data_IF_665095107661
#
_entry.id   IF_665095107661
#
_cell.length_a   1.000
_cell.length_b   1.000
_cell.length_c   1.000
_cell.angle_alpha   90.00
_cell.angle_beta   90.00
_cell.angle_gamma   90.00
#
_symmetry.space_group_name_H-M   'P 1'
#
loop_
_entity.id
_entity.type
_entity.pdbx_description
1 polymer ?
#
# COMPACT_ATOMS: atom_id res chain seq x y z
N UNK A 1 7.91 -22.51 -3.26
CA UNK A 1 6.74 -21.61 -3.03
C UNK A 1 7.81 -20.61 -2.11
N UNK A 2 8.26 -19.17 -2.94
CA UNK A 2 9.16 -18.50 -2.18
C UNK A 2 8.00 -17.39 -1.35
N UNK A 3 8.44 -17.31 0.02
CA UNK A 3 7.40 -16.57 0.83
C UNK A 3 8.53 -15.35 1.20
N UNK A 4 7.94 -13.94 1.26
CA UNK A 4 8.56 -12.68 1.79
C UNK A 4 7.71 -12.21 2.58
N UNK A 5 8.37 -11.66 3.19
CA UNK A 5 7.89 -10.48 4.45
C UNK A 5 7.95 -9.27 4.02
N UNK A 6 7.36 -8.42 3.68
CA UNK A 6 7.30 -6.92 3.23
C UNK A 6 7.06 -6.24 4.38
N UNK A 7 8.35 -5.17 4.61
CA UNK A 7 7.91 -3.99 5.68
C UNK A 7 7.81 -2.38 5.18
N UNK A 8 6.91 -1.73 5.33
CA UNK A 8 7.07 -0.17 4.54
C UNK A 8 7.13 0.75 5.54
N UNK A 9 8.00 1.74 5.68
CA UNK A 9 7.25 3.06 6.97
C UNK A 9 7.44 4.58 5.65
N UNK A 10 6.49 5.01 4.88
CA UNK A 10 6.63 6.01 4.05
C UNK A 10 6.38 7.68 5.07
N UNK A 11 7.19 8.61 5.59
CA UNK A 11 6.82 9.28 6.13
C UNK A 11 7.01 10.83 5.31
N UNK A 12 5.90 11.71 5.47
CA UNK A 12 5.47 12.82 5.09
C UNK A 12 5.39 14.31 5.96
N UNK A 13 6.33 14.96 5.21
CA UNK A 13 5.23 16.86 5.93
C UNK A 13 4.68 17.16 4.42
N UNK A 14 3.24 17.24 5.08
CA UNK A 14 2.40 17.81 3.96
C UNK A 14 2.29 19.01 3.98
N UNK A 15 2.83 19.94 2.81
CA UNK A 15 2.78 21.69 3.48
C UNK A 15 1.56 22.43 2.75
N UNK A 16 0.91 21.91 2.47
CA UNK A 16 -0.87 22.23 1.93
C UNK A 16 -1.59 21.39 1.55
N UNK A 17 -3.09 21.95 1.51
CA UNK A 17 -4.00 20.25 1.09
C UNK A 17 -3.86 19.84 -0.38
N UNK A 18 -3.75 18.18 -0.31
CA UNK A 18 -3.22 17.14 -1.30
C UNK A 18 -3.88 16.11 -1.64
N UNK A 19 -4.12 16.18 -2.94
CA UNK A 19 -4.57 14.63 -3.14
C UNK A 19 -3.65 13.40 -3.82
N UNK A 20 -3.36 12.47 -2.82
CA UNK A 20 -2.56 11.40 -2.56
C UNK A 20 -3.05 9.97 -3.59
N UNK A 21 -1.89 9.77 -4.24
CA UNK A 21 -1.92 8.39 -4.61
C UNK A 21 -0.41 7.59 -4.21
N UNK A 22 -0.98 6.28 -3.86
CA UNK A 22 0.14 5.45 -3.84
C UNK A 22 -0.11 4.05 -4.23
N UNK A 23 1.18 3.15 -5.01
CA UNK A 23 0.92 2.09 -5.56
C UNK A 23 2.20 1.06 -4.69
N UNK A 24 1.52 1.11 -3.36
CA UNK A 24 3.03 0.31 -2.59
C UNK A 24 2.19 -0.93 -1.83
N UNK A 25 1.40 -1.52 -1.91
CA UNK A 25 0.64 -2.86 -1.80
C UNK A 25 1.12 -3.78 -2.86
N UNK A 26 1.74 -5.09 -2.17
CA UNK A 26 1.64 -6.30 -2.85
C UNK A 26 0.43 -6.15 -3.99
N UNK A 27 0.91 -6.62 -5.68
CA UNK A 27 0.08 -6.99 -6.70
C UNK A 27 -0.70 -8.58 -6.16
N UNK A 28 -1.92 -8.19 -6.59
CA UNK A 28 -2.87 -9.31 -6.46
C UNK A 28 -2.85 -9.98 -7.92
N UNK A 29 -2.16 -10.99 -8.73
CA UNK A 29 -1.85 -11.21 -10.07
C UNK A 29 -0.90 -12.77 -10.16
N UNK A 30 -1.84 -13.33 -10.88
CA UNK A 30 -0.58 -14.72 -11.40
C UNK A 30 -0.47 -15.40 -10.49
N UNK A 31 1.05 -15.18 -10.39
CA UNK A 31 2.00 -16.62 -9.11
C UNK A 31 1.87 -16.37 -7.88
N UNK A 32 1.42 -14.77 -7.90
CA UNK A 32 1.83 -14.36 -6.60
C UNK A 32 0.36 -14.11 -5.35
N UNK A 33 0.79 -13.99 -4.14
CA UNK A 33 -0.48 -14.55 -3.46
C UNK A 33 -0.10 -13.42 -2.04
N UNK A 34 -0.88 -13.20 -1.43
CA UNK A 34 -0.82 -11.43 -0.05
C UNK A 34 -1.45 -12.36 0.57
N UNK A 35 -1.11 -13.03 1.66
CA UNK A 35 -1.51 -14.18 2.84
C UNK A 35 -1.80 -13.29 3.85
N UNK A 36 -1.38 -12.21 4.18
CA UNK A 36 -1.58 -11.43 5.46
C UNK A 36 -1.34 -9.78 4.79
N UNK A 37 -2.08 -9.34 5.25
CA UNK A 37 -2.15 -7.44 5.02
C UNK A 37 -2.35 -6.70 5.93
N UNK A 38 -1.94 -5.73 6.36
CA UNK A 38 -2.12 -4.77 6.81
C UNK A 38 -1.54 -3.11 6.30
N UNK A 39 -2.01 -1.92 6.42
CA UNK A 39 -2.01 -0.71 5.71
C UNK A 39 -2.80 0.06 6.72
N UNK A 40 -2.18 1.35 7.46
CA UNK A 40 -2.01 2.07 8.34
C UNK A 40 -1.98 3.47 7.42
N UNK A 41 -2.80 4.30 7.41
CA UNK A 41 -2.47 5.69 7.50
C UNK A 41 -2.99 6.58 8.50
N UNK A 42 -2.19 7.58 9.15
CA UNK A 42 -1.80 8.40 9.98
C UNK A 42 -1.61 9.83 9.61
N UNK A 43 -2.26 11.06 9.80
CA UNK A 43 -2.21 11.88 9.51
C UNK A 43 -2.39 13.32 11.11
N UNK A 44 -1.11 13.88 11.61
CA UNK A 44 -1.26 14.17 13.23
C UNK A 44 -1.33 12.60 13.79
N UNK A 45 -2.76 12.90 14.84
CA UNK A 45 -2.76 12.22 16.11
C UNK A 45 -3.98 11.24 15.31
N UNK A 46 -4.48 11.76 14.19
CA UNK A 46 -5.60 11.15 13.68
C UNK A 46 -5.08 9.26 12.62
N UNK A 47 -6.39 8.80 12.64
CA UNK A 47 -6.05 7.97 11.27
C UNK A 47 -7.25 8.50 10.39
N UNK A 48 -6.32 8.04 8.79
CA UNK A 48 -7.15 8.72 7.74
C UNK A 48 -7.71 7.49 7.19
N UNK A 49 -8.55 7.42 7.08
CA UNK A 49 -9.57 6.22 6.04
C UNK A 49 -8.77 6.18 4.73
N UNK A 50 -8.30 5.14 4.15
CA UNK A 50 -7.62 5.50 3.11
C UNK A 50 -8.71 4.60 1.82
N UNK A 51 -9.19 5.24 0.85
CA UNK A 51 -10.15 4.94 -0.16
C UNK A 51 -8.71 3.78 -0.99
N UNK A 52 -9.19 2.65 -0.58
CA UNK A 52 -8.68 1.62 -1.55
C UNK A 52 -9.82 1.58 -3.21
N UNK A 53 -8.38 1.99 -3.95
CA UNK A 53 -9.54 1.59 -5.23
C UNK A 53 -8.06 0.43 -5.72
N UNK A 54 -8.75 -0.94 -5.87
CA UNK A 54 -8.54 -1.70 -7.01
C UNK A 54 -8.62 -1.48 -8.27
N UNK A 55 -8.00 -1.71 -9.09
CA UNK A 55 -7.97 -1.39 -10.99
C UNK A 55 -7.78 -2.83 -11.25
N UNK A 56 -9.17 -4.20 -10.48
CA UNK A 56 -8.72 -4.98 -11.52
C UNK A 56 -8.37 -4.84 -13.43
N UNK A 57 -8.01 -5.55 -14.03
CA UNK A 57 -8.05 -5.34 -15.58
C UNK A 57 -6.74 -4.99 -16.15
N UNK A 58 -5.58 -4.69 -15.88
CA UNK A 58 -4.30 -4.18 -16.63
C UNK A 58 -3.38 -4.73 -16.29
N UNK A 59 -2.84 -4.84 -14.53
CA UNK A 59 -1.41 -5.59 -14.36
C UNK A 59 -1.67 -5.83 -12.59
N UNK A 60 -2.61 -5.78 -11.81
CA UNK A 60 -3.07 -6.39 -10.69
C UNK A 60 -2.16 -5.17 -9.65
N UNK A 61 -2.05 -4.08 -9.85
CA UNK A 61 -1.95 -3.00 -9.23
C UNK A 61 -2.57 -2.68 -8.11
N UNK A 62 -2.53 -2.28 -6.88
CA UNK A 62 -3.65 -1.61 -6.26
C UNK A 62 -3.12 -0.46 -5.75
N UNK A 63 -4.35 0.60 -5.49
CA UNK A 63 -3.68 2.01 -4.93
C UNK A 63 -4.33 2.15 -3.99
N UNK A 64 -3.84 3.13 -3.70
CA UNK A 64 -4.48 3.81 -2.04
C UNK A 64 -4.32 5.44 -2.28
N UNK A 65 -5.80 6.06 -2.40
CA UNK A 65 -6.02 7.39 -2.84
C UNK A 65 -6.67 7.97 -1.65
N UNK A 66 -6.15 9.09 -1.31
CA UNK A 66 -6.93 9.82 -0.07
C UNK A 66 -6.47 11.52 -0.18
N UNK A 67 -7.25 12.30 0.80
CA UNK A 67 -7.43 13.62 0.52
C UNK A 67 -6.58 13.89 2.23
N UNK A 68 -4.64 14.75 1.82
CA UNK A 68 -4.16 14.87 2.81
C UNK A 68 -4.27 16.28 3.45
N UNK A 69 -4.20 16.51 4.50
CA UNK A 69 -4.55 18.27 4.87
C UNK A 69 -3.09 18.41 5.37
N UNK A 70 -2.50 19.60 5.72
CA UNK A 70 -1.08 20.49 6.03
C UNK A 70 -0.67 19.68 7.31
N UNK A 71 0.39 18.77 7.24
CA UNK A 71 0.71 18.14 8.37
C UNK A 71 1.61 17.05 8.39
N UNK A 72 2.21 16.03 9.46
CA UNK A 72 2.89 15.45 9.26
C UNK A 72 1.89 14.00 8.79
N UNK A 73 2.12 13.18 7.95
CA UNK A 73 1.81 12.01 7.52
C UNK A 73 2.68 10.70 7.48
N UNK A 74 2.15 9.34 8.20
CA UNK A 74 2.69 8.44 7.86
C UNK A 74 1.68 7.38 7.49
N UNK A 75 2.43 6.50 6.99
CA UNK A 75 1.73 5.13 5.92
C UNK A 75 3.05 4.18 6.17
N UNK A 76 2.26 3.15 6.84
CA UNK A 76 2.89 1.78 6.90
C UNK A 76 1.78 1.16 6.49
N UNK A 77 2.87 -0.21 5.95
CA UNK A 77 2.43 -1.03 4.96
C UNK A 77 3.24 -2.53 5.60
N UNK A 78 2.38 -3.76 5.86
CA UNK A 78 2.94 -4.38 5.80
C UNK A 78 2.69 -5.94 4.94
N UNK A 79 2.97 -6.77 4.80
CA UNK A 79 2.80 -8.12 3.94
C UNK A 79 3.63 -9.26 4.09
N UNK A 80 2.81 -10.58 3.54
CA UNK A 80 3.03 -11.65 3.74
C UNK A 80 3.13 -11.84 2.44
N UNK A 81 3.53 -12.41 1.42
CA UNK A 81 3.28 -12.44 0.08
C UNK A 81 4.00 -13.64 -0.07
N UNK A 82 3.58 -14.70 -1.09
CA UNK A 82 3.62 -15.75 -1.30
C UNK A 82 4.09 -15.70 -3.06
N UNK A 83 4.92 -16.72 -3.68
CA UNK A 83 5.42 -16.29 -4.87
C UNK A 83 5.73 -17.86 -5.45
N UNK A 84 4.97 -18.44 -6.54
CA UNK A 84 5.65 -19.30 -7.40
C UNK A 84 6.91 -19.08 -7.59
N UNK A 85 8.01 -19.91 -7.90
CA UNK A 85 9.20 -19.85 -8.47
C UNK A 85 9.13 -19.35 -9.91
N UNK A 86 10.26 -18.29 -10.35
CA UNK A 86 10.31 -18.32 -11.60
C UNK A 86 10.40 -19.47 -12.46
N UNK A 87 10.29 -20.09 -13.18
CA UNK A 87 10.52 -20.90 -14.42
C UNK A 87 11.46 -20.75 -15.06
N UNK A 88 12.96 -21.48 -15.04
CA UNK A 88 13.49 -21.45 -15.94
C UNK A 88 13.50 -21.61 -17.41
#
# INVERSE_FOLDING_TARGET
MIRSQIELLLSYQINGPAHLCFNIQAMRLGRQFVREESLLVTQGDGLVPPLLREFPGTHGSRFLRFDAQPGPLSLTYRATVEQLPLLP
#
